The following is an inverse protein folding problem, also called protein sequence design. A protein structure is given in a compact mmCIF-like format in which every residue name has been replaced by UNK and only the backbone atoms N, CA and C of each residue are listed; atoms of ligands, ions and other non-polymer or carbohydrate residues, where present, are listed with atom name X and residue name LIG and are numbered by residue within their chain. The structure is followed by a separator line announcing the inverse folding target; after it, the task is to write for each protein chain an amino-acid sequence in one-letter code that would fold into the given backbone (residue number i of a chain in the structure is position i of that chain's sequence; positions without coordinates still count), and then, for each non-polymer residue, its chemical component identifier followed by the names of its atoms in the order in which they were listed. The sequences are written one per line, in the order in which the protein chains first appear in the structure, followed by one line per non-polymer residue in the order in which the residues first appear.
data_IF_933461891564
#
_entry.id   IF_933461891564
#
_cell.length_a   1.000
_cell.length_b   1.000
_cell.length_c   1.000
_cell.angle_alpha   90.00
_cell.angle_beta   90.00
_cell.angle_gamma   90.00
#
_symmetry.space_group_name_H-M   'P 1'
#
loop_
_entity.id
_entity.type
_entity.pdbx_description
1 polymer ?
#
# COMPACT_ATOMS: atom_id res chain seq x y z
N UNK A 1 30.89 21.17 22.55
CA UNK A 1 30.27 20.76 21.34
C UNK A 1 30.89 19.50 20.66
N UNK A 2 30.37 18.24 20.69
CA UNK A 2 31.12 17.42 19.55
C UNK A 2 29.72 17.35 18.57
N UNK A 3 30.17 17.59 17.54
CA UNK A 3 29.33 17.46 15.99
C UNK A 3 29.11 15.66 15.93
N UNK A 4 28.28 15.21 15.76
CA UNK A 4 28.19 13.48 15.35
C UNK A 4 27.19 14.03 14.37
N UNK A 5 27.85 13.19 12.85
CA UNK A 5 27.23 13.50 11.56
C UNK A 5 25.58 12.82 11.67
N UNK A 6 24.62 13.18 11.21
CA UNK A 6 23.42 12.98 10.69
C UNK A 6 24.15 11.70 9.70
N UNK A 7 23.59 10.46 10.31
CA UNK A 7 23.42 9.29 8.98
C UNK A 7 21.93 9.69 7.90
N UNK A 8 22.33 10.14 6.83
CA UNK A 8 21.41 10.47 6.07
C UNK A 8 21.33 8.98 5.31
N UNK A 9 20.13 8.34 5.73
CA UNK A 9 19.45 7.21 5.11
C UNK A 9 19.49 7.88 3.94
N UNK A 10 19.97 7.12 2.95
CA UNK A 10 19.54 7.66 1.37
C UNK A 10 18.85 6.57 1.25
N UNK A 11 16.68 7.51 1.23
CA UNK A 11 16.11 6.45 0.67
C UNK A 11 16.34 6.54 -0.67
N UNK A 12 16.28 5.11 -1.38
CA UNK A 12 16.89 4.59 -2.35
C UNK A 12 15.29 5.17 -3.08
N UNK A 13 15.24 6.27 -3.91
CA UNK A 13 14.17 6.62 -4.81
C UNK A 13 13.83 5.02 -5.75
N UNK A 14 12.31 4.96 -5.39
CA UNK A 14 12.17 3.67 -6.15
C UNK A 14 12.34 4.01 -7.46
N UNK A 15 12.44 3.46 -8.15
CA UNK A 15 12.97 3.38 -9.66
C UNK A 15 11.86 3.78 -10.41
N UNK A 16 11.60 4.71 -10.97
CA UNK A 16 9.87 4.76 -11.47
C UNK A 16 9.55 4.34 -12.59
N UNK A 17 10.58 3.33 -12.92
CA UNK A 17 10.28 2.18 -14.25
C UNK A 17 9.78 1.13 -13.39
N UNK A 18 9.85 0.90 -12.18
CA UNK A 18 9.73 -0.24 -11.75
C UNK A 18 8.47 -0.45 -11.60
N UNK A 19 7.35 -1.80 -12.15
CA UNK A 19 5.77 -1.29 -11.75
C UNK A 19 5.54 -1.71 -10.56
N UNK A 20 6.28 -3.06 -9.62
CA UNK A 20 6.02 -3.09 -8.55
C UNK A 20 7.42 -3.13 -7.56
N UNK A 21 6.74 -2.74 -6.53
CA UNK A 21 8.42 -2.41 -5.19
C UNK A 21 8.40 -3.28 -5.13
N UNK A 22 9.79 -3.62 -5.00
CA UNK A 22 10.85 -4.46 -4.40
C UNK A 22 10.63 -6.04 -3.51
N UNK A 23 9.71 -5.47 -2.57
CA UNK A 23 8.82 -6.31 -1.96
C UNK A 23 8.05 -7.57 -2.12
N UNK A 24 7.53 -7.08 -4.12
CA UNK A 24 6.64 -8.05 -4.30
C UNK A 24 7.74 -8.70 -5.55
N UNK A 25 7.47 -10.23 -5.59
CA UNK A 25 8.17 -11.19 -6.65
C UNK A 25 6.86 -11.24 -7.91
N UNK A 26 7.91 -10.68 -8.98
CA UNK A 26 6.47 -10.09 -10.21
C UNK A 26 6.80 -11.65 -11.27
N UNK A 27 7.80 -12.33 -11.15
CA UNK A 27 7.54 -13.13 -12.02
C UNK A 27 6.51 -14.60 -12.31
N UNK A 28 5.25 -14.50 -10.72
CA UNK A 28 4.09 -15.23 -11.07
C UNK A 28 3.47 -14.32 -11.91
N UNK A 29 3.46 -13.14 -11.92
CA UNK A 29 2.56 -12.17 -12.55
C UNK A 29 2.15 -12.33 -13.67
N UNK A 30 0.97 -12.39 -13.84
CA UNK A 30 0.62 -12.74 -15.29
C UNK A 30 -0.38 -11.27 -16.03
N UNK A 31 0.82 -10.93 -16.94
CA UNK A 31 0.17 -9.58 -16.98
C UNK A 31 -0.52 -9.83 -18.35
N UNK A 32 -2.13 -9.83 -17.98
CA UNK A 32 -2.85 -9.46 -19.03
C UNK A 32 -2.74 -8.05 -19.63
N UNK A 33 -2.21 -7.96 -21.21
CA UNK A 33 -3.09 -6.83 -22.07
C UNK A 33 -4.37 -6.76 -22.18
N UNK A 34 -4.90 -5.74 -22.85
CA UNK A 34 -6.17 -4.93 -22.67
C UNK A 34 -6.66 -5.98 -23.63
N UNK A 35 -8.00 -6.28 -22.96
CA UNK A 35 -9.13 -6.89 -24.00
C UNK A 35 -9.51 -6.66 -25.41
N UNK A 36 -9.72 -7.13 -26.38
CA UNK A 36 -9.33 -6.94 -27.85
C UNK A 36 -9.89 -5.50 -28.61
N UNK A 37 -9.12 -4.97 -29.49
CA UNK A 37 -8.69 -3.82 -29.68
C UNK A 37 -10.32 -3.62 -30.45
N UNK A 38 -10.62 -3.06 -29.46
CA UNK A 38 -12.40 -1.96 -29.94
C UNK A 38 -11.58 -0.20 -29.37
N UNK A 39 -12.23 0.40 -30.34
CA UNK A 39 -11.87 1.86 -30.14
C UNK A 39 -11.99 2.45 -28.79
N UNK A 40 -11.12 2.05 -28.17
CA UNK A 40 -11.32 2.26 -26.75
C UNK A 40 -10.67 4.18 -26.12
N UNK A 41 -10.82 5.20 -26.07
CA UNK A 41 -10.54 5.93 -25.43
C UNK A 41 -8.81 5.84 -24.95
N UNK A 42 -7.95 6.87 -24.93
CA UNK A 42 -5.94 6.26 -24.23
C UNK A 42 -6.93 6.39 -22.70
N UNK A 43 -5.73 5.59 -21.69
CA UNK A 43 -5.70 5.29 -20.60
C UNK A 43 -5.77 6.87 -19.96
N UNK A 44 -6.18 6.84 -19.02
CA UNK A 44 -6.02 8.28 -18.15
C UNK A 44 -4.49 8.34 -17.47
N UNK A 45 -3.96 8.88 -17.13
CA UNK A 45 -3.02 9.48 -16.32
C UNK A 45 -3.41 9.60 -14.85
N UNK A 46 -2.57 10.06 -13.73
CA UNK A 46 -2.80 10.33 -12.66
C UNK A 46 -3.01 11.42 -12.70
N UNK A 47 -2.04 12.63 -13.55
CA UNK A 47 -2.47 13.70 -13.50
C UNK A 47 -3.65 14.30 -13.94
N UNK A 48 -4.64 13.19 -15.21
CA UNK A 48 -6.00 13.72 -15.64
C UNK A 48 -6.85 13.23 -14.40
N UNK A 49 -6.62 13.03 -13.64
CA UNK A 49 -7.69 11.95 -12.42
C UNK A 49 -7.29 13.07 -10.67
N UNK A 50 -5.96 13.20 -10.67
CA UNK A 50 -5.77 14.44 -9.65
C UNK A 50 -7.25 15.47 -9.27
N UNK A 51 -7.50 16.38 -10.43
CA UNK A 51 -8.43 16.97 -10.24
C UNK A 51 -9.87 16.59 -9.55
N UNK A 52 -9.87 15.41 -10.10
CA UNK A 52 -11.36 14.95 -9.75
C UNK A 52 -11.42 14.60 -8.54
N UNK A 53 -10.60 13.95 -7.97
CA UNK A 53 -9.96 13.43 -6.47
C UNK A 53 -10.23 14.88 -6.06
N UNK A 54 -9.28 15.96 -5.78
CA UNK A 54 -9.50 17.59 -5.32
C UNK A 54 -10.67 18.01 -5.19
N UNK A 55 -11.60 18.31 -6.54
CA UNK A 55 -12.47 18.78 -6.47
C UNK A 55 -14.15 17.90 -5.95
N UNK A 56 -13.08 17.09 -5.42
CA UNK A 56 -14.66 16.03 -4.53
C UNK A 56 -15.54 15.05 -5.68
N UNK A 57 -15.42 15.31 -7.62
CA UNK A 57 -16.38 14.70 -8.45
C UNK A 57 -16.49 13.54 -8.22
N UNK A 58 -16.80 12.82 -6.81
CA UNK A 58 -17.19 11.42 -6.69
C UNK A 58 -17.52 10.65 -7.71
N UNK A 59 -18.77 11.17 -8.34
CA UNK A 59 -19.77 10.52 -9.83
C UNK A 59 -18.40 10.56 -10.85
N UNK A 60 -18.39 11.02 -11.47
CA UNK A 60 -17.43 11.47 -12.51
C UNK A 60 -15.77 10.31 -12.35
N UNK A 61 -15.45 10.39 -11.18
CA UNK A 61 -13.84 9.61 -10.44
C UNK A 61 -14.41 8.65 -10.64
N UNK A 62 -15.65 8.00 -10.14
CA UNK A 62 -16.20 6.38 -10.27
C UNK A 62 -16.34 5.83 -11.11
N UNK A 63 -16.77 6.51 -12.29
CA UNK A 63 -17.31 6.51 -13.95
C UNK A 63 -16.14 6.24 -14.60
N UNK A 64 -14.51 7.36 -14.17
CA UNK A 64 -13.36 6.99 -14.93
C UNK A 64 -13.04 5.71 -14.26
N UNK A 65 -12.72 5.63 -13.22
CA UNK A 65 -12.36 4.23 -12.62
C UNK A 65 -13.09 2.81 -13.06
N UNK A 66 -14.19 2.87 -13.53
CA UNK A 66 -14.68 1.60 -13.90
C UNK A 66 -14.58 1.94 -15.28
N UNK A 67 -14.24 2.55 -16.12
CA UNK A 67 -13.67 2.60 -17.45
C UNK A 67 -12.65 2.35 -17.93
N UNK A 68 -11.75 2.97 -16.98
CA UNK A 68 -10.29 2.62 -16.94
C UNK A 68 -9.49 1.54 -17.10
N UNK A 69 -9.15 0.62 -17.65
CA UNK A 69 -8.54 -0.77 -17.37
C UNK A 69 -7.33 -0.70 -17.42
N UNK A 70 -6.61 -0.15 -16.15
CA UNK A 70 -4.83 -0.12 -16.43
C UNK A 70 -4.42 -1.83 -16.47
N UNK A 71 -3.68 -1.42 -17.08
CA UNK A 71 -2.39 -3.13 -17.12
C UNK A 71 -1.69 -3.50 -15.81
N UNK A 72 -1.66 -4.40 -15.46
CA UNK A 72 -1.54 -4.86 -13.60
C UNK A 72 -0.61 -3.83 -13.35
N UNK A 73 0.33 -3.93 -14.50
CA UNK A 73 2.05 -3.71 -14.45
C UNK A 73 1.90 -1.54 -14.67
N UNK A 74 0.85 -0.93 -14.63
CA UNK A 74 0.46 0.40 -15.01
C UNK A 74 1.17 1.12 -13.48
N UNK A 75 1.94 1.92 -13.45
CA UNK A 75 2.90 2.67 -11.78
C UNK A 75 1.36 3.45 -11.42
N UNK A 76 0.54 3.57 -12.17
CA UNK A 76 -0.81 4.42 -11.98
C UNK A 76 -1.69 4.36 -10.63
N UNK A 77 -1.25 3.31 -9.62
CA UNK A 77 -1.68 2.48 -8.66
C UNK A 77 -0.94 3.12 -7.92
N UNK A 78 0.50 3.47 -8.17
CA UNK A 78 1.09 3.42 -6.79
C UNK A 78 0.74 5.25 -6.52
N UNK A 79 0.05 5.35 -7.09
CA UNK A 79 -0.28 7.14 -6.76
C UNK A 79 -1.89 7.17 -6.52
N UNK A 80 -2.76 6.58 -7.67
CA UNK A 80 -3.62 6.38 -7.54
C UNK A 80 -4.24 5.87 -6.16
N UNK A 81 -4.34 5.08 -5.37
CA UNK A 81 -4.46 3.97 -4.41
C UNK A 81 -4.37 5.04 -3.19
N UNK A 82 -3.62 5.42 -3.24
CA UNK A 82 -2.72 6.96 -1.85
C UNK A 82 -3.98 7.61 -1.92
N UNK A 83 -4.30 8.33 -2.84
CA UNK A 83 -5.03 9.54 -3.04
C UNK A 83 -6.54 8.73 -3.23
N UNK A 84 -7.26 7.72 -3.47
CA UNK A 84 -8.44 7.30 -2.96
C UNK A 84 -8.55 7.05 -1.37
N UNK A 85 -7.62 5.71 -0.95
CA UNK A 85 -7.71 5.93 0.63
C UNK A 85 -7.31 7.04 1.39
N UNK A 86 -6.80 7.78 1.17
CA UNK A 86 -7.19 9.66 1.90
C UNK A 86 -7.84 10.18 1.41
N UNK A 87 -8.84 10.32 0.68
CA UNK A 87 -10.27 10.87 0.42
C UNK A 87 -11.00 10.31 1.54
N UNK A 88 -11.67 9.34 1.97
CA UNK A 88 -12.03 8.84 3.64
C UNK A 88 -11.50 8.77 5.00
N UNK A 89 -10.61 9.32 4.94
CA UNK A 89 -9.84 10.02 6.40
C UNK A 89 -10.90 11.20 7.46
N UNK A 90 -10.85 10.80 8.34
CA UNK A 90 -11.67 11.64 9.14
C UNK A 90 -11.12 12.32 9.85
N UNK A 91 -11.26 13.43 10.18
CA UNK A 91 -9.72 14.42 11.70
C UNK A 91 -8.74 14.93 10.77
N UNK A 92 -7.80 15.01 12.03
CA UNK A 92 -6.74 15.59 11.45
C UNK A 92 -5.60 14.29 10.69
N UNK A 93 -4.99 14.69 9.28
CA UNK A 93 -4.32 13.68 8.98
C UNK A 93 -3.16 13.53 9.39
N UNK A 94 -2.70 11.96 9.96
CA UNK A 94 -1.69 11.44 11.23
C UNK A 94 -0.17 12.25 10.59
N UNK A 95 0.23 12.88 11.54
CA UNK A 95 1.55 13.17 11.31
C UNK A 95 2.16 12.66 11.08
N UNK A 96 3.16 13.41 9.99
CA UNK A 96 3.86 12.14 9.30
C UNK A 96 4.88 11.76 10.35
N UNK A 97 5.37 10.46 10.13
CA UNK A 97 6.29 9.53 11.48
C UNK A 97 5.71 8.99 12.19
N UNK A 98 3.81 9.25 12.53
CA UNK A 98 3.29 8.61 13.54
C UNK A 98 3.23 6.87 13.28
N UNK A 99 3.08 6.42 12.09
CA UNK A 99 3.22 4.79 11.73
C UNK A 99 4.54 4.15 12.56
N UNK A 100 5.76 4.54 12.47
CA UNK A 100 7.01 4.66 12.69
C UNK A 100 7.00 4.68 14.60
N UNK A 101 6.36 5.74 15.46
CA UNK A 101 6.04 5.82 16.57
C UNK A 101 5.16 4.57 16.85
N UNK A 102 4.54 4.09 15.90
CA UNK A 102 3.59 3.33 16.51
C UNK A 102 4.28 1.58 16.58
N UNK A 103 5.06 1.82 15.30
CA UNK A 103 5.95 0.32 15.64
C UNK A 103 6.78 0.57 16.33
N UNK A 104 7.78 1.24 16.52
CA UNK A 104 8.42 1.41 17.96
C UNK A 104 8.33 1.22 19.15
N UNK A 105 6.79 1.42 19.36
CA UNK A 105 6.03 0.80 20.30
C UNK A 105 5.58 0.21 20.86
N UNK A 106 5.21 -0.80 19.59
CA UNK A 106 4.64 -2.03 19.46
C UNK A 106 5.84 -3.10 19.63
N UNK A 107 6.92 -2.86 18.38
CA UNK A 107 8.11 -3.88 18.49
C UNK A 107 9.29 -3.38 18.67
N UNK A 108 9.80 -2.35 19.92
CA UNK A 108 10.59 -1.69 20.12
C UNK A 108 11.79 -1.01 19.60
N UNK A 109 12.00 -1.27 17.59
CA UNK A 109 12.54 -1.11 16.62
C UNK A 109 11.57 -1.07 15.52
N UNK A 110 12.00 -0.14 14.62
CA UNK A 110 11.72 -0.56 12.91
C UNK A 110 12.10 -1.08 12.17
N UNK A 111 13.71 -2.12 12.77
CA UNK A 111 14.09 -2.90 12.09
C UNK A 111 12.77 -3.49 11.73
N UNK A 112 12.91 -4.29 10.73
CA UNK A 112 11.84 -5.77 10.74
C UNK A 112 12.25 -6.91 11.39
N UNK A 113 11.56 -7.55 11.87
CA UNK A 113 12.22 -9.26 12.39
C UNK A 113 12.40 -10.34 12.36
N UNK A 114 13.26 -10.72 12.22
CA UNK A 114 14.16 -11.85 11.95
C UNK A 114 13.05 -13.27 12.15
N UNK A 115 12.19 -13.36 13.28
CA UNK A 115 11.04 -14.30 13.70
C UNK A 115 9.83 -13.97 12.88
N UNK A 116 8.95 -14.74 13.08
CA UNK A 116 7.65 -14.39 12.73
C UNK A 116 6.89 -13.87 13.33
N UNK A 117 5.91 -12.72 13.23
CA UNK A 117 5.23 -12.17 14.04
C UNK A 117 3.98 -12.59 14.21
N UNK A 118 3.79 -12.70 15.73
CA UNK A 118 2.06 -13.52 16.02
C UNK A 118 1.12 -11.77 15.29
N UNK A 119 0.55 -12.69 14.66
CA UNK A 119 -0.65 -11.12 14.04
C UNK A 119 -1.71 -11.34 15.31
N UNK A 120 -2.66 -10.45 15.44
CA UNK A 120 -3.22 -9.60 16.29
C UNK A 120 -4.62 -10.89 15.77
N UNK A 121 -5.63 -11.29 17.23
CA UNK A 121 -6.11 -12.47 16.59
C UNK A 121 -7.84 -12.16 15.83
N UNK A 122 -7.74 -10.41 15.68
CA UNK A 122 -9.06 -10.42 14.17
C UNK A 122 -8.53 -10.78 13.18
N UNK A 123 -7.45 -10.97 12.67
CA UNK A 123 -7.35 -11.59 11.27
C UNK A 123 -7.48 -13.38 11.67
N UNK A 124 -7.85 -13.85 10.44
CA UNK A 124 -8.18 -15.33 9.84
C UNK A 124 -6.78 -16.14 9.61
N UNK A 125 -6.37 -16.76 10.75
CA UNK A 125 -4.55 -17.35 10.08
C UNK A 125 -4.63 -17.89 8.61
N UNK A 126 -6.03 -19.00 8.64
CA UNK A 126 -6.29 -19.84 7.17
C UNK A 126 -6.55 -18.62 5.88
N UNK A 127 -7.05 -17.32 5.93
CA UNK A 127 -7.41 -15.87 5.09
C UNK A 127 -5.94 -14.87 5.12
N UNK A 128 -4.65 -15.20 5.24
CA UNK A 128 -3.54 -14.72 5.63
C UNK A 128 -2.94 -14.56 3.93
N UNK A 129 -3.86 -14.39 2.96
CA UNK A 129 -3.08 -14.32 1.84
C UNK A 129 -1.85 -13.21 1.51
N UNK A 130 -0.81 -13.84 1.23
CA UNK A 130 0.01 -13.04 0.77
C UNK A 130 -0.20 -12.58 -0.88
N UNK A 131 -0.62 -13.23 -1.56
CA UNK A 131 -0.73 -13.07 -2.75
C UNK A 131 1.14 -13.55 -3.45
N UNK A 132 1.12 -12.51 -4.54
CA UNK A 132 3.10 -12.03 -4.79
C UNK A 132 4.09 -11.78 -3.85
N UNK A 133 3.70 -11.14 -2.68
CA UNK A 133 4.13 -10.92 -1.68
C UNK A 133 5.41 -11.59 -1.80
N UNK A 134 6.54 -11.63 -1.26
CA UNK A 134 7.93 -12.31 -1.21
C UNK A 134 8.15 -12.29 0.60
N UNK A 135 8.95 -13.09 0.73
CA UNK A 135 8.62 -13.61 2.33
C UNK A 135 9.70 -11.98 3.17
N UNK A 136 9.98 -10.75 2.49
CA UNK A 136 9.71 -9.96 3.38
C UNK A 136 8.71 -9.33 3.05
N UNK A 137 7.98 -8.92 2.13
CA UNK A 137 6.58 -8.63 2.20
C UNK A 137 5.69 -8.78 2.70
N UNK A 138 5.44 -10.29 2.78
CA UNK A 138 4.47 -10.83 3.80
C UNK A 138 4.71 -10.17 5.30
N UNK A 139 6.47 -9.95 6.02
CA UNK A 139 6.67 -9.61 7.24
C UNK A 139 6.35 -8.42 7.50
N UNK A 140 6.20 -7.62 6.29
CA UNK A 140 5.90 -5.86 6.53
C UNK A 140 3.98 -6.03 6.45
N UNK A 141 3.66 -6.84 5.89
CA UNK A 141 2.06 -6.69 6.00
C UNK A 141 1.74 -7.28 7.24
N UNK A 142 2.53 -8.33 7.75
CA UNK A 142 2.52 -8.81 9.55
C UNK A 142 2.80 -7.87 10.23
N UNK A 143 3.42 -6.68 10.40
CA UNK A 143 4.00 -5.35 10.69
C UNK A 143 2.81 -4.38 10.95
N UNK A 144 2.42 -4.44 9.39
CA UNK A 144 1.51 -3.10 9.23
C UNK A 144 -0.35 -3.51 10.37
N UNK A 145 -0.28 -4.91 10.15
CA UNK A 145 -0.95 -5.55 11.02
C UNK A 145 -1.31 -5.62 12.25
N UNK A 146 -0.31 -5.25 12.40
CA UNK A 146 0.23 -5.95 13.94
C UNK A 146 -0.11 -3.99 14.62
N UNK A 147 0.14 -3.76 14.10
CA UNK A 147 0.19 -1.62 14.27
C UNK A 147 -0.92 -1.54 14.16
N UNK A 148 -2.21 -1.45 13.30
CA UNK A 148 -3.16 -2.16 13.19
C UNK A 148 -4.01 -1.80 14.51
N UNK A 149 -3.50 -3.20 14.87
CA UNK A 149 -4.04 -3.93 16.53
C UNK A 149 -3.48 -3.63 17.16
N UNK A 150 -2.89 -3.03 17.49
CA UNK A 150 -2.71 -1.56 18.57
C UNK A 150 -2.85 -0.78 18.59
N UNK A 151 -2.77 0.18 17.42
CA UNK A 151 -3.71 1.56 17.28
C UNK A 151 -4.95 1.41 17.01
N UNK A 152 -6.21 0.38 16.68
CA UNK A 152 -7.42 0.41 16.71
C UNK A 152 -7.98 -0.84 17.42
N UNK A 153 -8.12 -0.48 18.94
CA UNK A 153 -8.63 -2.21 19.89
C UNK A 153 -9.93 -2.16 19.30
N UNK A 154 -10.47 -1.78 18.45
CA UNK A 154 -12.00 -1.83 18.40
C UNK A 154 -12.09 -2.57 17.37
N UNK A 155 -11.42 -2.72 16.54
CA UNK A 155 -11.33 -4.28 15.62
C UNK A 155 -11.04 -5.33 16.27
N UNK A 156 -12.28 -6.39 16.44
CA UNK A 156 -12.55 -7.41 16.99
C UNK A 156 -12.43 -8.30 16.47
N UNK A 157 -13.03 -8.94 14.78
CA UNK A 157 -12.79 -9.34 13.70
C UNK A 157 -13.44 -9.03 12.84
N UNK A 158 -11.98 -9.01 11.65
CA UNK A 158 -11.46 -8.16 10.51
C UNK A 158 -10.49 -9.84 9.50
N UNK A 159 -11.27 -10.62 9.18
CA UNK A 159 -10.22 -11.94 8.30
C UNK A 159 -9.82 -10.82 6.64
N UNK A 160 -10.76 -10.45 6.33
CA UNK A 160 -10.33 -9.00 4.86
C UNK A 160 -8.87 -8.13 5.16
N UNK A 161 -8.93 -7.76 6.83
CA UNK A 161 -7.65 -6.99 6.34
C UNK A 161 -6.31 -7.59 6.31
N UNK A 162 -5.62 -8.26 6.42
CA UNK A 162 -4.35 -9.08 6.00
C UNK A 162 -4.84 -9.25 4.12
N UNK A 163 -5.12 -9.75 3.62
CA UNK A 163 -5.73 -10.03 2.36
C UNK A 163 -5.52 -8.62 1.59
N UNK A 164 -6.32 -7.62 2.18
CA UNK A 164 -6.64 -5.76 1.91
C UNK A 164 -4.78 -4.87 1.21
N UNK A 165 -4.20 -5.42 2.76
CA UNK A 165 -2.71 -4.58 3.29
C UNK A 165 -1.79 -5.43 2.19
N UNK A 166 -2.16 -6.47 1.96
CA UNK A 166 -0.80 -7.38 0.98
C UNK A 166 -1.46 -6.88 -0.13
N UNK A 167 -2.92 -6.84 -0.56
CA UNK A 167 -2.74 -6.73 -2.24
C UNK A 167 -2.50 -5.06 -2.39
N UNK A 168 -2.95 -4.08 -1.41
CA UNK A 168 -2.14 -2.51 -1.43
C UNK A 168 -0.54 -2.41 -1.44
N UNK A 169 0.25 -3.69 -0.58
CA UNK A 169 1.73 -3.49 -0.73
C UNK A 169 2.06 -4.12 -2.10
N UNK A 170 1.33 -4.62 -2.83
CA UNK A 170 1.52 -4.81 -4.04
C UNK A 170 1.75 -3.49 -5.14
N UNK A 171 1.34 -2.28 -4.97
CA UNK A 171 1.18 -1.21 -5.46
C UNK A 171 2.24 0.22 -4.52
N UNK A 172 2.15 0.12 -3.52
CA UNK A 172 2.20 0.80 -2.41
C UNK A 172 3.97 0.81 -1.86
N UNK A 173 4.70 1.83 -1.35
CA UNK A 173 6.07 1.40 -0.58
C UNK A 173 5.12 0.85 0.79
N UNK A 174 6.17 -0.40 1.35
CA UNK A 174 5.79 -1.14 2.21
C UNK A 174 6.56 0.60 3.58
N UNK A 175 6.26 0.72 3.55
CA UNK A 175 7.02 2.24 4.50
C UNK A 175 7.95 1.66 5.40
#
# INVERSE_FOLDING_TARGET
MPSVMLSAVLEEEPDLYEAFPPHVDPTGITILTDSPPGKKAPLKTFEEIQPLIQQARKRDLKLLIRENSWPINSPVRASLWPALCRQHQHGKSMLDGFYWDMVTQVFGTVELPDKPIMLPPFVEATHCLGYHLTRKGRAVADRVVSVLGYACPDITYSPSLYPITAALLHFMPGK
#
